data_IF_513383843793
#
_entry.id   IF_513383843793
#
_cell.length_a   1.000
_cell.length_b   1.000
_cell.length_c   1.000
_cell.angle_alpha   90.00
_cell.angle_beta   90.00
_cell.angle_gamma   90.00
#
_symmetry.space_group_name_H-M   'P 1'
#
loop_
_entity.id
_entity.type
_entity.pdbx_description
1 polymer ?
#
# COMPACT_ATOMS: atom_id res chain seq x y z
N UNK A 1 10.96 -63.48 50.11
CA UNK A 1 10.75 -63.89 48.76
C UNK A 1 10.31 -62.74 47.68
N UNK A 2 10.90 -62.44 46.91
CA UNK A 2 10.57 -61.61 45.54
C UNK A 2 9.22 -61.82 45.16
N UNK A 3 8.54 -60.89 44.46
CA UNK A 3 7.67 -60.53 43.40
C UNK A 3 7.79 -59.79 42.89
N UNK A 4 8.29 -59.08 41.75
CA UNK A 4 8.25 -57.97 40.81
C UNK A 4 7.05 -56.79 40.57
N UNK A 5 6.86 -55.79 41.04
CA UNK A 5 6.13 -54.12 40.67
C UNK A 5 6.74 -53.66 39.15
N UNK A 6 6.52 -54.54 37.90
CA UNK A 6 6.91 -54.37 36.70
C UNK A 6 5.87 -53.78 35.72
N UNK A 7 4.92 -53.25 35.89
CA UNK A 7 3.66 -53.62 35.18
C UNK A 7 2.96 -52.51 34.64
N UNK A 8 3.12 -50.86 35.23
CA UNK A 8 2.49 -50.07 34.97
C UNK A 8 3.12 -48.84 33.96
N UNK A 9 4.40 -49.00 33.66
CA UNK A 9 5.42 -48.24 32.69
C UNK A 9 5.14 -48.66 31.31
N UNK A 10 4.74 -49.51 30.59
CA UNK A 10 4.39 -49.65 29.53
C UNK A 10 3.38 -49.18 28.56
N UNK A 11 1.96 -49.20 29.90
CA UNK A 11 0.78 -48.48 29.03
C UNK A 11 0.88 -46.91 29.11
N UNK A 12 1.84 -46.03 29.64
CA UNK A 12 1.66 -44.78 29.53
C UNK A 12 2.82 -44.51 28.36
N UNK A 13 4.10 -45.62 27.95
CA UNK A 13 4.56 -44.98 26.89
C UNK A 13 3.85 -44.59 25.49
N UNK A 14 2.83 -45.77 25.32
CA UNK A 14 1.89 -46.26 24.03
C UNK A 14 1.12 -44.52 23.88
N UNK A 15 0.63 -44.18 25.14
CA UNK A 15 -0.20 -43.51 24.94
C UNK A 15 0.39 -41.69 24.45
N UNK A 16 1.70 -41.62 24.74
CA UNK A 16 2.09 -40.67 24.58
C UNK A 16 2.58 -40.21 22.76
N UNK A 17 2.83 -41.50 22.45
CA UNK A 17 3.00 -41.38 21.02
C UNK A 17 1.93 -41.19 20.31
N UNK A 18 1.13 -41.85 20.33
CA UNK A 18 -0.12 -41.07 19.87
C UNK A 18 -0.53 -39.76 20.04
N UNK A 19 -0.68 -39.23 20.87
CA UNK A 19 -0.97 -37.82 20.99
C UNK A 19 0.08 -36.79 20.37
N UNK A 20 1.51 -36.99 19.84
CA UNK A 20 2.11 -36.21 18.97
C UNK A 20 2.48 -36.34 17.99
N UNK A 21 1.27 -37.12 17.19
CA UNK A 21 0.99 -36.98 15.60
C UNK A 21 0.09 -35.81 15.11
N UNK A 22 -0.67 -35.40 16.24
CA UNK A 22 -2.04 -34.96 15.75
C UNK A 22 -1.83 -33.36 15.75
N UNK A 23 -0.52 -33.00 16.29
CA UNK A 23 -0.14 -31.17 16.03
C UNK A 23 1.14 -31.36 14.84
N UNK A 24 1.09 -32.46 14.00
CA UNK A 24 1.97 -31.68 13.12
C UNK A 24 1.13 -30.68 12.04
N UNK A 25 1.65 -29.62 11.72
CA UNK A 25 1.57 -28.77 10.77
C UNK A 25 1.12 -29.32 9.70
N UNK A 26 -0.75 -28.76 9.48
CA UNK A 26 -0.45 -29.49 7.90
C UNK A 26 0.38 -28.84 6.77
N UNK A 27 1.22 -29.33 6.15
CA UNK A 27 2.17 -28.38 5.13
C UNK A 27 1.17 -28.18 3.85
N UNK A 28 0.93 -26.54 4.39
CA UNK A 28 -0.06 -25.85 3.58
C UNK A 28 0.81 -26.14 2.58
N UNK A 29 -0.70 -26.39 1.19
CA UNK A 29 0.13 -26.49 0.08
C UNK A 29 1.05 -25.49 -0.86
N UNK A 30 2.09 -25.45 -1.15
CA UNK A 30 2.64 -24.49 -1.73
C UNK A 30 2.34 -23.52 -2.95
N UNK A 31 2.17 -22.00 -1.89
CA UNK A 31 1.30 -20.99 -2.78
C UNK A 31 1.52 -20.92 -3.47
N UNK A 32 0.77 -20.63 -4.61
CA UNK A 32 0.51 -20.37 -6.03
C UNK A 32 1.73 -19.41 -6.32
N UNK A 33 2.75 -19.14 -7.74
CA UNK A 33 3.82 -18.32 -7.92
C UNK A 33 2.99 -17.25 -8.50
N UNK A 34 3.47 -15.67 -7.56
CA UNK A 34 3.35 -14.73 -7.93
C UNK A 34 2.84 -14.68 -9.38
N UNK A 35 1.90 -14.14 -9.49
CA UNK A 35 1.59 -13.37 -11.54
C UNK A 35 3.06 -12.72 -11.89
N UNK A 36 3.80 -12.52 -13.19
CA UNK A 36 4.67 -12.26 -13.52
C UNK A 36 3.68 -10.26 -14.10
N UNK A 37 4.75 -9.61 -13.05
CA UNK A 37 3.93 -7.94 -13.45
C UNK A 37 4.16 -7.12 -15.28
N UNK A 38 4.77 -8.29 -15.68
CA UNK A 38 4.72 -7.86 -17.15
C UNK A 38 3.58 -8.28 -17.75
N UNK A 39 2.75 -9.48 -17.57
CA UNK A 39 1.25 -9.96 -17.63
C UNK A 39 0.25 -9.30 -17.39
N UNK A 40 0.33 -7.91 -16.24
CA UNK A 40 -0.32 -7.09 -15.96
C UNK A 40 -1.24 -6.47 -17.08
N UNK A 41 -2.49 -6.43 -17.16
CA UNK A 41 -3.50 -5.44 -18.30
C UNK A 41 -4.18 -4.93 -17.68
N UNK A 42 -4.36 -3.37 -17.43
CA UNK A 42 -5.32 -2.55 -16.53
C UNK A 42 -6.54 -2.69 -17.31
N UNK A 43 -7.60 -3.04 -16.32
CA UNK A 43 -8.90 -3.46 -16.49
C UNK A 43 -9.40 -2.02 -16.84
N UNK A 44 -9.35 -0.76 -16.17
CA UNK A 44 -9.93 0.43 -16.94
C UNK A 44 -8.49 1.40 -17.73
N UNK A 45 -9.19 1.87 -18.92
CA UNK A 45 -8.52 2.89 -19.35
C UNK A 45 -7.44 3.62 -18.14
N UNK A 46 -6.21 3.58 -18.64
CA UNK A 46 -5.42 4.79 -17.98
C UNK A 46 -5.71 6.17 -18.50
N UNK A 47 -5.34 6.96 -17.30
CA UNK A 47 -5.77 8.48 -17.49
C UNK A 47 -4.78 9.00 -18.13
N UNK A 48 -4.57 9.68 -19.24
CA UNK A 48 -3.75 10.61 -20.32
C UNK A 48 -2.76 11.55 -19.28
N UNK A 49 -2.07 12.04 -18.05
CA UNK A 49 -1.96 13.38 -17.30
C UNK A 49 -0.79 13.62 -18.18
N UNK A 50 -0.97 15.00 -18.63
CA UNK A 50 -0.37 16.11 -19.43
C UNK A 50 1.05 16.28 -18.16
N UNK A 51 2.06 16.01 -19.27
CA UNK A 51 3.36 15.96 -19.15
C UNK A 51 3.93 14.91 -17.73
N UNK A 52 3.11 13.75 -17.84
CA UNK A 52 3.66 12.87 -17.08
C UNK A 52 3.33 11.49 -18.09
N UNK A 53 2.18 11.38 -18.72
CA UNK A 53 2.27 10.30 -19.58
C UNK A 53 0.65 9.35 -19.00
N UNK A 54 0.85 8.17 -19.52
CA UNK A 54 -0.45 7.54 -19.20
C UNK A 54 -0.37 7.01 -17.55
N UNK A 55 -1.47 7.23 -16.48
CA UNK A 55 -1.61 6.84 -15.44
C UNK A 55 -2.62 6.07 -14.80
N UNK A 56 -2.41 4.73 -14.35
CA UNK A 56 -3.29 3.71 -13.98
C UNK A 56 -4.32 4.52 -12.59
N UNK A 57 -5.54 4.19 -12.27
CA UNK A 57 -6.30 4.84 -11.28
C UNK A 57 -6.30 3.84 -10.57
N UNK A 58 -5.57 3.36 -9.78
CA UNK A 58 -5.70 2.34 -8.72
C UNK A 58 -4.09 1.98 -8.44
N UNK A 59 -4.60 1.55 -6.94
CA UNK A 59 -2.93 0.59 -6.85
C UNK A 59 -3.60 -0.79 -6.82
N UNK A 60 -2.32 -1.41 -7.28
CA UNK A 60 -2.31 -2.72 -7.70
C UNK A 60 -2.13 -3.43 -6.84
N UNK A 61 -2.50 -5.12 -6.15
CA UNK A 61 -2.27 -6.42 -5.59
C UNK A 61 -1.17 -7.04 -6.08
N UNK A 62 -0.28 -8.13 -5.05
CA UNK A 62 0.72 -8.69 -5.70
C UNK A 62 -0.05 -10.08 -6.61
N UNK A 63 -1.09 -9.73 -6.66
CA UNK A 63 -2.29 -11.08 -7.78
C UNK A 63 -2.50 -9.87 -9.30
N UNK A 64 -2.28 -8.53 -9.16
CA UNK A 64 -2.18 -7.97 -10.28
C UNK A 64 -3.78 -7.45 -10.55
N UNK A 65 -4.26 -7.28 -9.23
CA UNK A 65 -5.54 -6.75 -9.73
C UNK A 65 -6.49 -5.51 -8.92
N UNK A 66 -7.02 -4.57 -9.14
CA UNK A 66 -6.89 -3.58 -8.40
C UNK A 66 -7.18 -3.49 -6.94
N UNK A 67 -6.83 -2.78 -5.73
CA UNK A 67 -6.77 -3.11 -4.65
C UNK A 67 -7.64 -2.37 -4.18
N UNK A 68 -8.40 -3.40 -2.65
CA UNK A 68 -9.63 -3.28 -1.79
C UNK A 68 -9.33 -3.04 -0.81
N UNK A 69 -8.84 -2.28 -0.13
CA UNK A 69 -8.42 -1.31 1.25
C UNK A 69 -8.58 -2.95 2.29
N UNK A 70 -7.47 -3.83 2.15
CA UNK A 70 -7.39 -5.03 2.32
C UNK A 70 -9.06 -5.75 2.44
N UNK A 71 -9.17 -5.98 1.78
CA UNK A 71 -11.02 -6.11 1.65
C UNK A 71 -11.70 -5.29 2.25
N UNK A 72 -11.80 -4.65 3.13
CA UNK A 72 -12.91 -3.58 3.61
C UNK A 72 -13.67 -3.08 3.06
N UNK A 73 -15.44 -3.17 3.77
CA UNK A 73 -16.57 -2.99 3.29
C UNK A 73 -16.92 -1.59 3.62
N UNK A 74 -17.11 -0.52 2.88
CA UNK A 74 -17.64 0.57 3.33
C UNK A 74 -19.41 0.57 3.34
N UNK A 75 -20.07 1.01 3.80
CA UNK A 75 -21.67 0.07 4.15
C UNK A 75 -21.96 -0.94 3.40
N UNK A 76 -21.36 -2.03 3.60
CA UNK A 76 -21.42 -3.02 2.50
C UNK A 76 -20.79 -3.06 1.15
N UNK A 77 -20.15 -1.84 0.78
CA UNK A 77 -19.86 -2.13 -0.29
C UNK A 77 -17.83 -2.32 -0.46
N UNK A 78 -17.60 -2.96 -1.83
CA UNK A 78 -16.22 -2.89 -1.76
C UNK A 78 -15.45 -1.73 -1.71
N UNK A 79 -14.81 -1.24 -1.16
CA UNK A 79 -13.85 0.16 -0.36
C UNK A 79 -12.66 -0.34 -2.13
N UNK A 80 -12.68 0.63 -3.14
CA UNK A 80 -11.15 0.46 -3.61
C UNK A 80 -10.36 1.13 -3.06
N UNK A 81 -9.05 1.06 -3.31
CA UNK A 81 -8.05 2.46 -3.44
C UNK A 81 -7.54 3.14 -4.37
N UNK A 82 -7.98 4.25 -4.44
CA UNK A 82 -7.42 5.09 -5.48
C UNK A 82 -5.91 5.73 -5.48
N UNK A 83 -5.28 5.54 -6.77
CA UNK A 83 -4.26 6.75 -7.04
C UNK A 83 -4.64 8.00 -6.85
N UNK A 84 -4.31 9.05 -5.71
CA UNK A 84 -4.77 10.33 -4.87
C UNK A 84 -3.52 11.07 -4.72
N UNK A 85 -2.18 10.56 -5.15
CA UNK A 85 -0.91 11.72 -5.07
C UNK A 85 -0.39 11.49 -6.73
N UNK A 86 -0.02 12.64 -7.12
CA UNK A 86 1.05 12.66 -8.19
C UNK A 86 2.23 13.41 -7.79
N UNK A 87 2.93 13.11 -7.83
CA UNK A 87 4.73 13.79 -8.06
C UNK A 87 5.98 14.13 -9.72
N UNK A 88 6.04 15.30 -9.56
CA UNK A 88 6.94 15.45 -10.57
C UNK A 88 8.10 16.20 -9.80
N UNK A 89 9.05 15.24 -9.97
CA UNK A 89 10.05 16.44 -10.00
C UNK A 89 11.09 16.33 -11.03
N UNK A 90 10.97 17.65 -11.51
CA UNK A 90 12.07 18.26 -12.71
C UNK A 90 13.52 18.50 -12.72
N UNK A 91 13.93 18.38 -11.50
CA UNK A 91 14.75 18.98 -11.12
C UNK A 91 15.95 17.64 -10.76
N UNK A 92 15.59 16.27 -11.09
CA UNK A 92 16.08 15.31 -10.62
C UNK A 92 16.59 14.80 -11.73
N UNK A 93 18.24 13.94 -12.25
CA UNK A 93 18.55 14.38 -13.49
C UNK A 93 18.72 12.27 -13.52
N UNK A 94 18.61 11.54 -12.34
CA UNK A 94 18.72 10.11 -12.49
C UNK A 94 17.52 9.38 -11.49
N UNK A 95 16.78 8.32 -12.11
CA UNK A 95 15.83 7.82 -11.27
C UNK A 95 16.11 7.46 -9.49
N UNK A 96 17.15 7.44 -9.59
CA UNK A 96 17.74 7.05 -7.81
C UNK A 96 18.04 8.41 -7.55
N UNK A 97 18.02 9.79 -8.12
CA UNK A 97 18.07 11.21 -7.54
C UNK A 97 16.86 11.07 -7.40
N UNK A 98 16.01 11.35 -8.28
CA UNK A 98 14.34 11.35 -8.13
C UNK A 98 14.14 11.00 -6.67
N UNK A 99 14.34 9.61 -6.77
CA UNK A 99 13.99 8.64 -5.15
C UNK A 99 14.78 9.01 -3.98
N UNK A 100 15.79 9.33 -4.06
CA UNK A 100 16.43 9.91 -2.92
C UNK A 100 15.42 11.45 -2.27
N UNK A 101 15.71 12.18 -3.53
CA UNK A 101 14.71 13.85 -3.37
C UNK A 101 13.46 13.40 -2.56
N UNK A 102 12.48 12.48 -3.13
CA UNK A 102 11.09 11.99 -2.74
C UNK A 102 11.16 11.50 -1.07
N UNK A 103 12.28 10.26 -1.03
CA UNK A 103 12.56 10.09 0.13
C UNK A 103 13.10 11.24 1.65
N UNK A 104 13.69 12.20 0.94
CA UNK A 104 14.13 13.20 1.71
C UNK A 104 13.14 14.22 2.02
N UNK A 105 12.35 14.61 0.49
CA UNK A 105 11.16 15.54 0.99
C UNK A 105 9.55 14.51 1.66
N UNK A 106 9.86 13.44 1.82
CA UNK A 106 8.65 12.77 2.59
C UNK A 106 8.85 12.55 4.17
N UNK A 107 10.52 12.54 4.53
CA UNK A 107 10.96 12.69 5.99
C UNK A 107 10.75 13.96 6.08
N UNK A 108 10.80 14.93 5.32
CA UNK A 108 10.90 16.40 5.88
C UNK A 108 9.54 17.09 6.19
N UNK A 109 8.32 16.20 5.61
CA UNK A 109 7.30 16.17 5.78
C UNK A 109 6.83 15.42 6.57
N UNK A 110 7.73 14.94 7.84
CA UNK A 110 6.93 13.39 8.65
C UNK A 110 6.40 12.46 8.16
N UNK A 111 6.57 12.20 6.97
CA UNK A 111 6.15 10.78 6.28
C UNK A 111 6.85 9.83 5.98
N UNK A 112 7.85 9.98 6.70
CA UNK A 112 9.30 8.80 6.45
C UNK A 112 8.56 7.07 6.71
N UNK A 113 9.69 6.19 6.03
CA UNK A 113 9.16 4.77 6.14
C UNK A 113 8.53 4.34 7.77
N UNK A 114 7.45 3.77 7.73
CA UNK A 114 6.95 3.28 9.18
C UNK A 114 6.48 1.45 9.35
N UNK A 115 7.37 1.18 9.96
CA UNK A 115 6.71 -0.72 9.86
C UNK A 115 5.37 -0.50 10.70
N UNK A 116 4.58 -1.92 10.38
CA UNK A 116 3.33 -2.17 10.55
C UNK A 116 2.39 -2.07 9.61
N UNK A 117 2.37 -1.90 8.54
CA UNK A 117 1.83 -2.08 7.41
C UNK A 117 2.02 -3.15 6.34
N UNK A 118 0.66 -2.98 5.27
CA UNK A 118 1.04 -3.90 4.78
C UNK A 118 1.88 -3.59 3.45
N UNK A 119 2.37 -4.60 2.62
CA UNK A 119 3.79 -4.25 1.21
C UNK A 119 3.07 -5.22 -0.11
N UNK A 120 3.47 -5.19 -0.79
CA UNK A 120 3.52 -5.84 -1.95
C UNK A 120 2.68 -5.54 -3.41
N UNK A 121 2.59 -4.07 -3.02
CA UNK A 121 1.47 -3.49 -3.90
C UNK A 121 2.38 -2.65 -5.17
N UNK A 122 1.57 -2.64 -6.15
CA UNK A 122 2.09 -1.87 -7.77
C UNK A 122 1.27 -0.68 -7.99
N UNK A 123 1.86 0.01 -9.15
CA UNK A 123 1.29 1.02 -9.24
C UNK A 123 1.78 1.31 -10.54
N UNK A 124 0.31 1.96 -11.36
CA UNK A 124 0.87 2.21 -12.77
C UNK A 124 1.43 3.22 -13.16
N UNK A 125 2.23 3.69 -13.88
CA UNK A 125 2.57 5.13 -14.34
C UNK A 125 3.52 5.14 -16.02
N UNK A 126 3.15 5.41 -16.63
CA UNK A 126 3.89 5.25 -18.10
C UNK A 126 3.39 4.06 -18.85
N UNK A 127 2.65 3.52 -18.54
CA UNK A 127 2.47 1.96 -19.11
C UNK A 127 3.03 1.11 -18.41
N UNK A 128 3.64 1.06 -17.53
CA UNK A 128 4.31 0.48 -16.76
C UNK A 128 3.71 0.01 -15.28
N UNK A 129 3.98 -1.26 -15.01
CA UNK A 129 3.77 -1.05 -13.07
C UNK A 129 5.18 -0.95 -12.56
N UNK A 130 4.95 -0.08 -11.31
CA UNK A 130 6.15 -0.24 -10.38
C UNK A 130 6.09 0.00 -9.10
N UNK A 131 7.18 -1.15 -8.40
CA UNK A 131 7.24 -1.51 -6.96
C UNK A 131 6.60 -0.57 -6.08
N UNK A 132 6.19 -0.73 -4.74
CA UNK A 132 5.72 0.17 -4.12
C UNK A 132 7.53 0.98 -3.60
N UNK A 133 7.20 1.96 -2.90
CA UNK A 133 8.35 2.57 -1.97
C UNK A 133 7.38 3.03 -0.56
N UNK A 134 7.41 3.29 0.28
CA UNK A 134 9.18 2.29 0.63
C UNK A 134 9.02 0.89 0.14
N UNK A 135 10.56 0.27 0.13
CA UNK A 135 10.63 -1.32 -0.31
C UNK A 135 10.99 -1.77 1.09
N UNK A 136 10.97 -1.83 2.41
CA UNK A 136 11.07 -2.33 3.38
C UNK A 136 10.05 -3.21 4.09
N UNK A 137 10.37 -4.30 4.98
CA UNK A 137 9.55 -5.33 4.99
C UNK A 137 8.38 -4.62 6.26
N UNK A 138 6.99 -4.62 5.74
CA UNK A 138 5.89 -4.40 7.02
C UNK A 138 5.85 -2.72 6.53
N UNK A 139 6.78 -2.25 5.10
CA UNK A 139 6.94 -0.44 5.77
C UNK A 139 5.67 0.16 4.73
N UNK A 140 5.10 1.33 4.92
CA UNK A 140 4.92 2.69 4.50
C UNK A 140 4.93 3.76 4.64
N UNK A 141 4.87 4.84 3.98
CA UNK A 141 5.18 6.07 4.13
C UNK A 141 3.97 6.25 5.15
N UNK A 142 4.35 7.09 6.60
CA UNK A 142 3.22 7.35 7.31
C UNK A 142 3.88 8.23 8.19
N UNK A 143 2.54 9.46 8.54
CA UNK A 143 2.94 10.48 9.61
C UNK A 143 2.74 10.44 11.06
N UNK A 144 2.39 8.81 11.54
CA UNK A 144 2.32 7.95 12.61
C UNK A 144 2.78 6.55 12.79
N UNK A 145 3.34 6.31 13.78
CA UNK A 145 3.02 4.77 14.54
C UNK A 145 1.84 4.16 13.73
N UNK A 146 1.89 2.90 13.48
CA UNK A 146 0.54 1.98 13.33
C UNK A 146 -0.61 1.56 14.41
N UNK A 147 -0.41 1.67 15.34
CA UNK A 147 -0.88 1.52 16.79
C UNK A 147 -2.03 2.49 16.89
N UNK A 148 -1.29 4.04 16.03
CA UNK A 148 -2.44 5.16 16.28
C UNK A 148 -3.10 5.32 15.43
N UNK A 149 -4.32 6.18 15.04
CA UNK A 149 -4.70 6.58 13.83
C UNK A 149 -3.74 7.56 13.25
N UNK A 150 -3.70 7.13 11.80
CA UNK A 150 -2.31 7.77 11.28
C UNK A 150 -2.60 7.94 9.54
N UNK A 151 -1.88 8.71 9.23
CA UNK A 151 -2.48 8.67 7.50
C UNK A 151 -1.11 8.31 6.53
N UNK A 152 -1.21 7.12 5.86
CA UNK A 152 0.00 6.16 5.54
C UNK A 152 -0.29 6.05 3.87
N UNK A 153 0.85 5.69 2.77
CA UNK A 153 0.53 5.74 1.63
C UNK A 153 1.96 5.11 1.31
N UNK A 154 1.50 5.18 0.00
CA UNK A 154 2.41 3.91 -0.77
C UNK A 154 2.97 4.80 -2.22
N UNK A 155 4.20 5.11 -2.30
CA UNK A 155 4.23 5.74 -4.07
C UNK A 155 5.13 4.73 -4.91
N UNK A 156 4.52 5.03 -5.98
CA UNK A 156 5.08 3.98 -7.07
C UNK A 156 5.99 5.20 -8.77
N UNK A 157 6.96 4.14 -8.66
CA UNK A 157 7.75 4.82 -9.76
C UNK A 157 9.18 4.94 -9.54
N UNK A 158 10.51 5.66 -9.62
CA UNK A 158 10.05 7.08 -10.60
C UNK A 158 10.10 6.55 -12.11
N UNK A 159 9.05 6.79 -13.02
CA UNK A 159 8.81 7.36 -14.72
C UNK A 159 9.53 8.31 -15.13
N UNK A 160 11.02 8.13 -15.90
CA UNK A 160 11.41 9.28 -16.84
C UNK A 160 10.47 10.42 -17.64
N UNK A 161 10.51 11.31 -17.54
CA UNK A 161 9.63 12.44 -18.49
C UNK A 161 10.68 12.76 -19.61
N UNK A 162 10.09 13.51 -19.99
CA UNK A 162 10.49 14.50 -21.04
C UNK A 162 11.75 15.51 -19.94
N UNK A 163 11.40 15.95 -19.17
CA UNK A 163 12.49 16.46 -18.33
C UNK A 163 11.79 15.87 -16.60
N UNK A 164 12.95 15.50 -16.00
CA UNK A 164 12.71 15.23 -14.46
C UNK A 164 12.43 13.81 -14.74
N UNK A 165 11.47 13.55 -13.42
CA UNK A 165 10.63 12.25 -13.22
C UNK A 165 9.25 12.73 -12.37
N UNK A 166 8.58 11.45 -12.41
CA UNK A 166 7.24 11.47 -12.02
C UNK A 166 7.36 10.11 -11.33
N UNK A 167 6.28 10.38 -10.37
CA UNK A 167 5.40 9.43 -9.46
C UNK A 167 4.16 9.35 -9.30
N UNK A 168 3.23 8.57 -8.47
CA UNK A 168 2.13 8.11 -8.40
C UNK A 168 2.36 7.76 -7.22
N UNK A 169 0.93 7.93 -5.74
CA UNK A 169 1.21 7.84 -5.22
C UNK A 169 -0.66 7.45 -4.63
N UNK A 170 -0.93 6.39 -3.34
CA UNK A 170 -2.20 6.02 -2.96
C UNK A 170 -2.28 5.98 -1.62
N UNK A 171 -2.67 7.23 -0.61
CA UNK A 171 -2.63 7.32 0.83
C UNK A 171 -4.24 7.08 0.99
N UNK A 172 -4.29 6.91 2.36
CA UNK A 172 -5.29 6.52 2.94
C UNK A 172 -5.07 6.88 4.55
N UNK A 173 -6.47 7.42 5.22
CA UNK A 173 -6.38 7.47 6.45
C UNK A 173 -6.57 5.87 7.45
N UNK A 174 -6.25 5.95 8.39
CA UNK A 174 -6.83 4.51 9.09
C UNK A 174 -7.15 5.13 10.89
N UNK A 175 -8.20 4.36 11.00
CA UNK A 175 -8.60 4.59 12.31
C UNK A 175 -7.36 3.32 13.21
N UNK A 176 -8.11 3.40 14.52
CA UNK A 176 -8.12 2.05 15.35
C UNK A 176 -9.54 1.86 16.23
N UNK A 177 -9.26 0.34 15.97
CA UNK A 177 -10.43 -0.27 16.55
C UNK A 177 -9.71 -1.29 17.74
N UNK A 178 -10.75 -1.21 18.54
CA UNK A 178 -9.53 -2.59 19.77
C UNK A 178 -10.32 -3.21 19.87
N UNK A 179 -12.11 -3.14 19.80
CA UNK A 179 -13.33 -4.26 20.21
C UNK A 179 -14.64 -3.96 19.18
N UNK A 180 -14.93 -5.30 18.53
CA UNK A 180 -14.82 -6.53 19.16
C UNK A 180 -13.58 -7.20 18.72
N UNK A 181 -13.19 -6.81 17.46
CA UNK A 181 -12.11 -7.31 16.96
C UNK A 181 -10.79 -6.04 16.49
N UNK A 182 -9.67 -6.43 16.89
CA UNK A 182 -8.70 -5.32 16.90
C UNK A 182 -8.14 -5.04 15.46
N UNK A 183 -8.48 -3.95 15.09
CA UNK A 183 -7.93 -3.65 13.62
C UNK A 183 -7.96 -2.39 13.04
N UNK A 184 -7.23 -1.53 11.92
CA UNK A 184 -7.62 -0.48 11.88
C UNK A 184 -8.75 0.02 10.10
N UNK A 185 -9.42 0.14 10.75
CA UNK A 185 -10.68 0.67 9.73
C UNK A 185 -10.24 1.96 9.10
N UNK A 186 -10.42 1.61 7.78
CA UNK A 186 -10.56 3.01 7.08
C UNK A 186 -11.21 4.19 7.45
N UNK A 187 -10.66 4.86 7.40
CA UNK A 187 -11.07 6.53 7.69
C UNK A 187 -11.66 7.42 6.24
N UNK A 188 -10.73 7.54 5.88
CA UNK A 188 -10.69 8.64 4.90
C UNK A 188 -9.57 8.20 3.57
N UNK A 189 -9.60 8.75 2.77
CA UNK A 189 -8.30 8.79 0.81
C UNK A 189 -8.33 10.40 1.30
N UNK A 190 -8.98 11.50 1.55
CA UNK A 190 -9.45 12.81 1.07
C UNK A 190 -8.18 13.70 2.24
N UNK A 191 -8.83 13.06 3.69
CA UNK A 191 -7.86 13.68 4.31
C UNK A 191 -6.38 13.31 4.53
N UNK A 192 -6.19 12.36 3.85
CA UNK A 192 -4.39 11.88 3.87
C UNK A 192 -3.95 12.17 3.36
N UNK A 193 -4.57 12.01 1.29
CA UNK A 193 -4.29 13.28 0.44
C UNK A 193 -3.60 14.73 0.69
N UNK A 194 -4.60 15.10 1.44
CA UNK A 194 -4.51 16.66 1.39
C UNK A 194 -3.38 17.03 2.94
N UNK A 195 -3.30 16.25 3.54
CA UNK A 195 -2.63 16.64 4.91
C UNK A 195 -1.26 16.29 4.38
N UNK A 196 -1.12 15.15 3.72
CA UNK A 196 0.46 14.82 2.90
C UNK A 196 0.95 15.72 2.11
N UNK A 197 0.12 16.52 1.12
CA UNK A 197 0.08 17.58 0.38
C UNK A 197 0.25 18.40 0.62
N UNK A 198 -0.23 19.62 2.51
CA UNK A 198 -0.16 20.68 2.85
C UNK A 198 1.28 20.48 3.57
N UNK A 199 1.54 19.20 3.90
CA UNK A 199 3.15 19.43 4.76
C UNK A 199 4.09 19.44 3.80
N UNK A 200 4.06 18.30 2.71
CA UNK A 200 5.06 18.73 1.64
C UNK A 200 5.53 20.05 1.14
N UNK A 201 4.30 20.73 0.45
CA UNK A 201 4.28 21.97 0.42
C UNK A 201 4.79 22.91 1.35
N UNK A 202 4.27 22.82 2.44
CA UNK A 202 4.96 23.74 3.86
C UNK A 202 6.23 23.42 3.87
N UNK A 203 6.85 22.00 4.48
CA UNK A 203 8.54 21.01 4.61
C UNK A 203 9.31 20.67 3.53
N UNK A 204 9.10 21.00 1.74
CA UNK A 204 9.91 20.36 1.21
C UNK A 204 9.76 21.54 0.00
N UNK A 205 10.70 20.46 -1.16
CA UNK A 205 10.69 21.30 -2.20
C UNK A 205 9.51 20.81 -3.10
N UNK A 206 8.63 20.09 -3.02
CA UNK A 206 7.37 19.83 -3.51
C UNK A 206 6.42 20.98 -3.38
N UNK A 207 6.07 21.42 -4.72
CA UNK A 207 4.88 22.64 -4.27
C UNK A 207 3.69 21.88 -4.71
N UNK A 208 1.99 22.29 -4.13
CA UNK A 208 0.79 22.00 -4.71
C UNK A 208 1.07 22.74 -5.68
N UNK A 209 0.72 22.19 -7.56
CA UNK A 209 0.46 22.36 -8.22
C UNK A 209 -1.05 22.48 -8.86
N UNK A 210 -1.68 21.85 -8.06
CA UNK A 210 -3.35 21.73 -8.30
C UNK A 210 -4.11 20.32 -8.35
N UNK A 211 -4.84 19.84 -9.13
CA UNK A 211 -5.52 18.35 -8.72
C UNK A 211 -5.77 17.98 -10.58
N UNK A 212 -5.91 16.54 -10.74
CA UNK A 212 -5.47 15.90 -11.53
C UNK A 212 -7.22 14.81 -11.37
N UNK A 213 -7.72 15.33 -12.77
CA UNK A 213 -9.12 14.19 -12.46
C UNK A 213 -8.52 13.07 -13.51
N UNK A 214 -9.02 12.17 -12.17
CA UNK A 214 -8.11 10.38 -12.08
C UNK A 214 -9.64 9.76 -12.99
N UNK A 215 -11.14 10.60 -13.01
CA UNK A 215 -12.34 9.38 -12.85
C UNK A 215 -12.30 8.73 -12.03
N UNK A 216 -11.23 8.43 -10.94
CA UNK A 216 -11.28 6.98 -9.97
C UNK A 216 -12.87 7.45 -8.82
N UNK A 217 -13.44 8.18 -9.04
CA UNK A 217 -14.65 8.33 -8.23
C UNK A 217 -15.65 6.98 -8.42
N UNK A 218 -15.46 6.08 -7.39
CA UNK A 218 -16.94 5.29 -7.00
C UNK A 218 -17.81 5.64 -6.59
N UNK A 219 -19.15 5.51 -6.59
CA UNK A 219 -20.30 5.52 -5.96
C UNK A 219 -21.14 4.56 -6.40
N UNK A 220 -21.12 3.27 -6.97
CA UNK A 220 -21.91 1.85 -6.95
C UNK A 220 -23.02 1.45 -6.16
N UNK A 221 -23.60 0.50 -6.15
CA UNK A 221 -24.47 -0.03 -5.29
C UNK A 221 -23.45 -1.34 -4.72
N UNK A 222 -22.56 -1.92 -5.40
CA UNK A 222 -21.38 -2.96 -5.26
C UNK A 222 -19.61 -2.45 -4.87
N UNK A 223 -19.45 -1.11 -4.96
CA UNK A 223 -18.25 -0.29 -5.11
C UNK A 223 -18.16 1.06 -4.50
N UNK A 224 -16.96 1.78 -3.87
CA UNK A 224 -16.99 2.70 -3.40
C UNK A 224 -15.59 2.95 -3.04
N UNK A 225 -15.15 4.36 -3.68
CA UNK A 225 -13.81 4.87 -2.92
C UNK A 225 -14.47 6.14 -1.79
N UNK A 226 -15.05 5.27 -1.09
CA UNK A 226 -15.53 6.42 0.52
C UNK A 226 -15.90 7.88 0.26
N UNK A 227 -15.07 8.26 0.50
CA UNK A 227 -15.01 10.28 0.57
C UNK A 227 -13.84 10.79 -0.43
N UNK A 228 -13.17 9.84 -1.25
CA UNK A 228 -12.49 10.27 -2.32
C UNK A 228 -13.26 11.25 -3.80
N UNK A 229 -12.49 11.90 -3.93
CA UNK A 229 -13.20 12.78 -5.54
C UNK A 229 -12.78 12.93 -6.70
N UNK A 230 -12.31 11.51 -6.66
CA UNK A 230 -11.94 11.25 -8.23
C UNK A 230 -10.72 11.66 -8.54
N UNK A 231 -9.65 12.76 -8.23
CA UNK A 231 -8.81 13.28 -8.43
C UNK A 231 -7.32 13.33 -7.41
N UNK A 232 -6.41 13.19 -8.28
CA UNK A 232 -5.26 13.05 -8.00
C UNK A 232 -4.24 14.60 -7.12
N UNK A 233 -4.47 14.97 -6.28
CA UNK A 233 -3.36 16.17 -6.00
C UNK A 233 -1.96 16.51 -6.69
N UNK A 234 -1.88 17.10 -7.85
CA UNK A 234 -0.49 17.06 -8.53
C UNK A 234 0.82 18.10 -7.32
N UNK A 235 2.00 17.68 -7.24
CA UNK A 235 2.62 18.04 -6.47
C UNK A 235 4.27 17.98 -7.08
N UNK A 236 4.80 19.17 -7.45
CA UNK A 236 6.10 19.42 -8.46
C UNK A 236 7.17 19.93 -7.83
N UNK A 237 8.25 19.61 -8.03
CA UNK A 237 9.16 20.15 -7.48
C UNK A 237 10.09 20.73 -8.47
N UNK A 238 10.86 22.01 -8.58
CA UNK A 238 12.07 22.31 -9.44
C UNK A 238 11.28 23.09 -10.58
N UNK A 239 10.10 23.61 -9.99
CA UNK A 239 9.39 24.51 -10.62
C UNK A 239 9.98 25.96 -10.46
N UNK A 240 10.16 26.95 -12.03
CA UNK A 240 10.81 28.15 -11.16
C UNK A 240 9.22 29.02 -11.51
#
# INVERSE_FOLDING_TARGET
MKRSRLLPLLALAALSAALLAACAPSASAPAEPLPDPAAYRPTDAPVSVPGVGEVGRWMITKDLVPATWLGEKLGGRTLREPINVLFVDRAARTPEEATSRLLAAMNAAGYGPKSGHSTGYWGEVGGRLYSMLPTGKGEAFSDGPFWLPNNHGRIFGPVPLASGYAFTGAFSREGIRLLPRPGHPYRSFQVAREDLADKLNSRSMYKRAGYVDMGSRLDTPTETTGDHDGRAVLLVAGGS
#
